data_IF_604920545937
#
_entry.id   IF_604920545937
#
_cell.length_a   1.000
_cell.length_b   1.000
_cell.length_c   1.000
_cell.angle_alpha   90.00
_cell.angle_beta   90.00
_cell.angle_gamma   90.00
#
_symmetry.space_group_name_H-M   'P 1'
#
loop_
_entity.id
_entity.type
_entity.pdbx_description
1 polymer ?
#
# COMPACT_ATOMS: atom_id res chain seq x y z
N UNK A 1 -15.64 2.95 -22.89
CA UNK A 1 -14.89 4.33 -21.71
C UNK A 1 -15.61 4.02 -20.26
N UNK A 2 -16.82 3.42 -19.68
CA UNK A 2 -17.76 3.41 -18.75
C UNK A 2 -16.92 2.42 -18.00
N UNK A 3 -16.68 1.06 -18.39
CA UNK A 3 -15.92 0.37 -17.30
C UNK A 3 -14.61 0.40 -16.40
N UNK A 4 -13.60 1.54 -17.46
CA UNK A 4 -12.59 1.95 -16.85
C UNK A 4 -13.07 3.15 -15.61
N UNK A 5 -13.69 4.09 -15.60
CA UNK A 5 -14.57 4.61 -14.84
C UNK A 5 -14.97 4.15 -13.56
N UNK A 6 -15.93 2.65 -13.92
CA UNK A 6 -16.23 1.99 -12.46
C UNK A 6 -14.98 1.63 -12.01
N UNK A 7 -13.98 1.04 -12.63
CA UNK A 7 -13.02 0.96 -11.98
C UNK A 7 -12.38 0.99 -11.28
N UNK A 8 -11.63 2.02 -11.47
CA UNK A 8 -10.81 3.64 -10.96
C UNK A 8 -11.89 3.98 -9.57
N UNK A 9 -13.33 4.16 -9.60
CA UNK A 9 -13.74 4.27 -8.55
C UNK A 9 -14.10 3.29 -7.49
N UNK A 10 -14.01 1.80 -8.29
CA UNK A 10 -14.22 0.65 -7.47
C UNK A 10 -12.65 0.74 -6.27
N UNK A 11 -11.61 0.72 -6.82
CA UNK A 11 -10.07 0.93 -6.58
C UNK A 11 -10.26 2.12 -5.85
N UNK A 12 -10.58 3.53 -5.41
CA UNK A 12 -10.89 4.58 -4.67
C UNK A 12 -11.81 3.58 -3.43
N UNK A 13 -12.63 3.77 -3.37
CA UNK A 13 -13.42 2.98 -2.46
C UNK A 13 -13.48 1.75 -1.82
N UNK A 14 -12.50 0.57 -2.36
CA UNK A 14 -11.82 -0.02 -1.64
C UNK A 14 -10.55 0.03 -0.87
N UNK A 15 -9.58 1.52 -1.23
CA UNK A 15 -8.86 2.10 -0.82
C UNK A 15 -9.13 3.05 0.33
N UNK A 16 -10.38 3.59 0.62
CA UNK A 16 -11.38 4.13 1.54
C UNK A 16 -11.49 3.38 2.46
N UNK A 17 -12.10 2.26 2.52
CA UNK A 17 -12.80 1.25 3.30
C UNK A 17 -11.50 1.06 3.68
N UNK A 18 -10.43 0.08 2.95
CA UNK A 18 -9.22 -0.67 3.67
C UNK A 18 -8.22 0.46 4.84
N UNK A 19 -8.43 1.98 4.52
CA UNK A 19 -8.00 3.44 5.18
C UNK A 19 -8.52 3.47 6.24
N UNK A 20 -9.77 3.41 6.44
CA UNK A 20 -10.88 3.39 7.75
C UNK A 20 -10.53 2.44 8.72
N UNK A 21 -10.35 0.61 8.04
CA UNK A 21 -10.26 -0.30 8.52
C UNK A 21 -9.06 0.00 9.30
N UNK A 22 -7.75 0.32 9.03
CA UNK A 22 -6.37 0.52 9.59
C UNK A 22 -6.56 1.79 10.61
N UNK A 23 -7.45 2.86 10.11
CA UNK A 23 -7.86 4.13 11.21
C UNK A 23 -8.26 3.17 12.60
N UNK A 24 -9.08 2.18 12.56
CA UNK A 24 -9.77 1.43 13.64
C UNK A 24 -9.22 0.34 14.00
N UNK A 25 -7.97 -0.61 12.91
CA UNK A 25 -7.02 -1.05 14.20
C UNK A 25 -6.16 0.23 14.66
N UNK A 26 -5.29 0.69 14.35
CA UNK A 26 -5.02 1.68 15.28
C UNK A 26 -5.40 2.60 15.65
N UNK A 27 -6.79 2.56 16.66
CA UNK A 27 -7.34 2.96 17.17
C UNK A 27 -7.89 1.73 18.30
N UNK A 28 -7.42 0.57 17.89
CA UNK A 28 -8.02 -0.61 18.81
C UNK A 28 -6.48 -0.62 19.58
N UNK A 29 -5.66 -0.79 19.06
CA UNK A 29 -3.97 -1.18 19.64
C UNK A 29 -3.44 0.16 20.70
N UNK A 30 -4.05 0.88 20.61
CA UNK A 30 -3.63 2.43 21.50
C UNK A 30 -2.84 2.99 20.39
N UNK A 31 -2.54 3.02 19.20
CA UNK A 31 -1.67 3.63 18.78
C UNK A 31 -2.14 5.79 18.61
N UNK A 32 -2.45 5.93 20.06
CA UNK A 32 -2.25 7.53 19.86
C UNK A 32 -1.68 8.32 21.10
N UNK A 33 -1.10 7.70 22.16
CA UNK A 33 -0.54 7.80 23.33
C UNK A 33 0.93 8.59 22.61
N UNK A 34 1.51 9.01 21.55
CA UNK A 34 2.42 9.91 20.92
C UNK A 34 2.35 10.56 19.92
N UNK A 35 2.64 11.91 19.81
CA UNK A 35 2.76 12.85 18.93
C UNK A 35 3.74 12.17 17.29
N UNK A 36 4.51 10.81 17.51
CA UNK A 36 4.54 10.16 16.20
C UNK A 36 3.90 9.45 15.79
N UNK A 37 2.73 9.02 16.75
CA UNK A 37 1.71 7.67 16.52
C UNK A 37 0.58 8.46 15.80
N UNK A 38 0.54 9.82 16.16
CA UNK A 38 -0.40 10.57 15.43
C UNK A 38 -0.38 11.03 13.80
N UNK A 39 0.85 10.34 13.34
CA UNK A 39 1.53 10.81 12.02
C UNK A 39 0.23 10.02 11.03
N UNK A 40 0.51 8.69 11.64
CA UNK A 40 -0.50 7.64 10.20
C UNK A 40 -2.21 8.42 10.41
N UNK A 41 -2.50 8.57 11.47
CA UNK A 41 -3.87 9.52 11.63
C UNK A 41 -3.95 10.61 10.66
N UNK A 42 -3.10 11.39 10.40
CA UNK A 42 -3.18 12.60 9.48
C UNK A 42 -2.84 12.09 8.31
N UNK A 43 -2.18 11.09 7.85
CA UNK A 43 -2.23 10.62 6.43
C UNK A 43 -3.23 9.95 6.03
N UNK A 44 -4.02 8.84 7.17
CA UNK A 44 -4.85 8.51 6.84
C UNK A 44 -6.28 9.68 6.19
N UNK A 45 -6.41 10.45 7.49
CA UNK A 45 -7.66 11.67 7.49
C UNK A 45 -7.37 12.38 6.36
N UNK A 46 -6.20 12.79 5.79
CA UNK A 46 -6.06 13.32 4.18
C UNK A 46 -6.32 12.11 3.29
N UNK A 47 -6.21 11.32 2.96
CA UNK A 47 -6.37 10.32 2.00
C UNK A 47 -7.94 9.75 1.97
N UNK A 48 -8.83 9.60 3.36
CA UNK A 48 -10.12 9.97 3.02
C UNK A 48 -10.83 11.16 2.61
N UNK A 49 -10.25 12.03 3.01
CA UNK A 49 -11.02 13.50 2.79
C UNK A 49 -10.65 13.66 1.17
N UNK A 50 -9.41 13.02 0.18
CA UNK A 50 -8.55 13.61 -1.12
C UNK A 50 -9.88 12.21 -2.20
N UNK A 51 -9.85 10.99 -1.24
CA UNK A 51 -10.67 9.98 -1.33
C UNK A 51 -12.56 10.55 -1.85
N UNK A 52 -13.08 11.01 -1.00
CA UNK A 52 -14.35 11.26 -0.67
C UNK A 52 -14.49 13.09 -1.83
N UNK A 53 -13.61 13.63 -1.85
CA UNK A 53 -13.41 14.96 -2.77
C UNK A 53 -13.38 14.29 -4.63
N UNK A 54 -12.61 13.01 -4.56
CA UNK A 54 -12.59 12.29 -5.80
C UNK A 54 -13.82 11.80 -6.29
N UNK A 55 -14.06 10.85 -5.48
CA UNK A 55 -15.14 10.16 -5.75
C UNK A 55 -16.90 11.30 -5.90
N UNK A 56 -16.66 12.63 -5.22
CA UNK A 56 -17.83 13.44 -5.27
C UNK A 56 -17.97 14.44 -6.40
N UNK A 57 -16.38 14.50 -6.96
CA UNK A 57 -15.94 15.84 -7.81
C UNK A 57 -15.32 15.28 -8.95
N UNK A 58 -15.27 15.01 -10.71
CA UNK A 58 -14.22 14.53 -11.79
C UNK A 58 -13.50 15.91 -12.11
N UNK A 59 -13.04 16.72 -10.92
CA UNK A 59 -11.90 18.06 -11.22
C UNK A 59 -10.29 17.67 -11.11
N UNK A 60 -9.91 17.87 -11.68
CA UNK A 60 -8.44 17.77 -12.05
C UNK A 60 -7.74 18.10 -10.42
N UNK A 61 -8.14 19.30 -10.06
CA UNK A 61 -7.44 18.98 -8.49
C UNK A 61 -7.92 17.99 -7.23
N UNK A 62 -9.01 17.69 -7.40
CA UNK A 62 -9.45 16.42 -7.26
C UNK A 62 -8.73 15.11 -7.05
N UNK A 63 -8.13 15.02 -8.33
CA UNK A 63 -6.79 13.85 -8.57
C UNK A 63 -5.77 14.29 -8.03
N UNK A 64 -5.30 15.66 -8.69
CA UNK A 64 -3.81 16.27 -7.47
C UNK A 64 -4.07 15.56 -6.34
N UNK A 65 -5.12 16.44 -5.27
CA UNK A 65 -5.29 15.86 -3.80
C UNK A 65 -5.17 14.68 -3.31
N UNK A 66 -5.95 13.68 -4.76
CA UNK A 66 -5.81 12.21 -4.13
C UNK A 66 -4.24 11.39 -4.62
N UNK A 67 -3.80 11.93 -5.38
CA UNK A 67 -1.98 11.68 -6.02
C UNK A 67 -1.37 12.22 -4.82
N UNK A 68 -1.32 13.64 -4.46
CA UNK A 68 -0.64 14.32 -2.91
C UNK A 68 -0.79 13.36 -1.84
N UNK A 69 -2.25 12.62 -1.41
CA UNK A 69 -2.47 12.36 -0.32
C UNK A 69 -1.92 10.83 -0.64
N UNK A 70 -2.19 9.62 -1.61
CA UNK A 70 -1.61 8.74 -1.75
C UNK A 70 0.11 8.69 -1.95
N UNK A 71 0.50 9.48 -2.20
CA UNK A 71 2.40 9.94 -2.35
C UNK A 71 2.59 9.83 -0.50
N UNK A 72 1.85 10.55 0.00
CA UNK A 72 1.94 10.82 1.64
C UNK A 72 1.80 9.65 2.25
N UNK A 73 0.56 8.83 1.87
CA UNK A 73 0.49 7.24 2.33
C UNK A 73 2.03 6.58 2.29
N UNK A 74 1.84 6.82 0.97
CA UNK A 74 3.60 5.20 0.73
C UNK A 74 4.64 6.19 1.36
N UNK A 75 5.04 7.61 1.67
CA UNK A 75 6.02 7.92 2.43
C UNK A 75 5.79 7.40 3.93
N UNK A 76 4.59 7.74 4.13
CA UNK A 76 4.42 7.20 6.13
C UNK A 76 4.87 6.03 6.22
N UNK A 77 4.40 5.48 5.19
CA UNK A 77 4.51 4.02 5.65
C UNK A 77 5.81 3.20 5.41
N UNK A 78 6.70 3.82 4.30
CA UNK A 78 7.66 3.49 4.39
C UNK A 78 8.70 3.75 5.60
N UNK A 79 8.82 5.05 6.17
CA UNK A 79 8.93 5.72 7.66
C UNK A 79 8.53 4.56 8.65
N UNK A 80 7.13 4.87 8.28
CA UNK A 80 6.76 3.32 9.73
C UNK A 80 7.49 2.05 9.64
N UNK A 81 7.83 1.78 8.38
CA UNK A 81 8.06 0.40 8.00
C UNK A 81 9.99 0.45 8.73
N UNK A 82 10.20 1.44 8.32
CA UNK A 82 11.75 1.82 9.04
C UNK A 82 11.92 1.84 10.01
N UNK A 83 11.35 2.82 10.63
CA UNK A 83 11.08 2.80 12.19
C UNK A 83 10.98 1.44 12.66
N UNK A 84 9.69 0.61 12.34
CA UNK A 84 9.76 -0.57 13.06
C UNK A 84 10.73 -2.06 13.17
N UNK A 85 11.88 -1.48 11.62
CA UNK A 85 12.87 -2.64 11.37
C UNK A 85 14.02 -1.77 12.71
N UNK A 86 14.23 -0.80 12.89
CA UNK A 86 14.90 -0.12 13.61
C UNK A 86 14.60 -0.87 15.26
N UNK A 87 13.33 -0.75 15.73
CA UNK A 87 12.77 -1.44 17.31
C UNK A 87 12.94 -2.88 17.27
N UNK A 88 12.85 -3.63 15.74
CA UNK A 88 13.48 -5.28 15.97
C UNK A 88 14.77 -5.61 15.67
N UNK A 89 15.40 -5.64 16.67
CA UNK A 89 16.69 -5.82 16.58
C UNK A 89 17.00 -7.70 15.87
N UNK A 90 16.32 -8.57 16.19
CA UNK A 90 16.33 -9.20 15.17
C UNK A 90 15.72 -8.94 13.92
N UNK A 91 15.56 -8.44 12.95
CA UNK A 91 15.30 -7.82 12.06
C UNK A 91 16.68 -7.89 11.65
N UNK A 92 17.08 -6.92 11.82
CA UNK A 92 18.93 -6.06 11.68
C UNK A 92 19.84 -7.05 11.95
N UNK A 93 19.95 -7.74 12.48
CA UNK A 93 20.60 -9.92 13.07
C UNK A 93 20.65 -10.28 11.52
N UNK A 94 18.99 -10.80 11.54
CA UNK A 94 19.00 -11.57 10.10
C UNK A 94 19.27 -11.12 8.64
N UNK A 95 19.02 -9.55 8.58
CA UNK A 95 19.55 -8.80 7.68
C UNK A 95 20.84 -9.29 7.53
N UNK A 96 21.53 -8.70 8.37
CA UNK A 96 23.19 -8.91 8.90
C UNK A 96 23.81 -10.01 8.00
N UNK A 97 22.83 -11.30 8.97
CA UNK A 97 23.37 -12.53 8.89
C UNK A 97 23.15 -13.16 7.43
N UNK A 98 22.13 -12.73 6.43
CA UNK A 98 21.88 -13.17 5.42
C UNK A 98 22.99 -12.65 4.29
N UNK A 99 23.24 -11.13 4.70
CA UNK A 99 23.87 -9.90 3.89
C UNK A 99 25.60 -10.76 3.71
N UNK A 100 25.97 -11.41 5.08
CA UNK A 100 26.96 -12.08 5.32
C UNK A 100 26.86 -13.46 4.84
N UNK A 101 26.13 -13.83 4.45
CA UNK A 101 26.00 -15.25 4.14
C UNK A 101 26.32 -16.58 5.52
N UNK A 102 25.93 -16.15 6.55
CA UNK A 102 26.33 -16.55 7.74
C UNK A 102 24.76 -17.09 8.14
N UNK A 103 23.60 -16.90 7.72
CA UNK A 103 22.60 -17.54 8.63
C UNK A 103 22.38 -18.53 9.18
N UNK A 104 22.54 -18.48 10.85
CA UNK A 104 22.93 -20.21 11.38
C UNK A 104 22.00 -21.16 11.26
N UNK A 105 20.60 -20.65 11.25
CA UNK A 105 19.41 -21.07 11.53
C UNK A 105 18.19 -20.79 11.10
N UNK A 106 18.09 -21.79 9.70
CA UNK A 106 16.92 -22.70 9.46
C UNK A 106 16.90 -23.66 10.70
N UNK A 107 16.52 -23.76 11.77
CA UNK A 107 16.26 -24.97 12.17
C UNK A 107 15.03 -25.65 10.98
N UNK A 108 15.64 -27.20 10.94
CA UNK A 108 14.32 -28.01 9.87
C UNK A 108 13.30 -28.17 10.97
N UNK A 109 12.46 -27.79 10.63
CA UNK A 109 11.11 -28.10 11.28
C UNK A 109 10.12 -26.85 12.09
N UNK A 110 10.23 -26.31 12.57
CA UNK A 110 9.33 -25.16 12.27
C UNK A 110 8.36 -24.86 11.58
N UNK A 111 7.20 -25.43 11.56
CA UNK A 111 6.41 -25.13 10.73
C UNK A 111 5.93 -23.38 11.03
N UNK A 112 6.38 -22.31 10.28
CA UNK A 112 6.14 -21.17 10.23
C UNK A 112 4.87 -20.80 9.94
N UNK A 113 3.70 -20.12 10.30
CA UNK A 113 2.19 -19.53 10.21
C UNK A 113 2.27 -19.30 8.57
N UNK A 114 1.48 -20.17 7.93
CA UNK A 114 1.22 -20.24 6.26
C UNK A 114 2.25 -20.69 5.60
N UNK A 115 3.19 -21.77 6.02
CA UNK A 115 4.17 -22.21 5.65
C UNK A 115 5.59 -21.06 5.35
N UNK A 116 5.25 -19.97 5.90
CA UNK A 116 6.74 -19.31 5.86
C UNK A 116 7.35 -19.38 6.63
N UNK A 117 9.04 -19.45 6.34
CA UNK A 117 9.63 -19.64 7.10
C UNK A 117 9.76 -19.02 8.53
N UNK A 118 9.31 -19.81 10.00
CA UNK A 118 9.96 -18.73 10.85
C UNK A 118 9.93 -17.53 11.43
N UNK A 119 11.17 -16.43 10.87
CA UNK A 119 11.79 -15.36 10.77
C UNK A 119 10.97 -14.48 9.98
N UNK A 120 10.01 -15.00 8.93
CA UNK A 120 8.99 -13.86 8.44
C UNK A 120 7.79 -13.82 9.37
N UNK A 121 7.28 -14.62 10.04
CA UNK A 121 6.25 -14.61 11.24
C UNK A 121 6.25 -13.84 11.58
N UNK A 122 7.60 -13.41 12.74
CA UNK A 122 7.80 -12.29 13.61
C UNK A 122 7.94 -11.11 12.84
N UNK A 123 8.04 -10.50 11.60
CA UNK A 123 7.62 -9.25 11.36
C UNK A 123 6.08 -8.68 11.26
N UNK A 124 5.17 -9.37 11.11
CA UNK A 124 3.42 -9.08 11.76
C UNK A 124 3.29 -9.85 13.01
N UNK A 125 4.08 -9.83 13.53
CA UNK A 125 3.82 -10.66 15.13
C UNK A 125 4.88 -10.01 16.08
N UNK A 126 5.77 -9.21 15.72
CA UNK A 126 6.74 -9.14 16.65
C UNK A 126 6.19 -7.54 17.78
N UNK A 127 7.45 -7.17 17.99
CA UNK A 127 7.01 -6.05 19.35
C UNK A 127 6.33 -4.66 18.75
N UNK A 128 7.22 -4.56 17.25
CA UNK A 128 6.83 -3.75 16.53
C UNK A 128 6.41 -4.03 15.18
N UNK A 129 4.86 -4.53 15.10
CA UNK A 129 4.42 -5.18 14.09
C UNK A 129 4.74 -4.29 12.29
N UNK A 130 4.76 -4.91 11.28
CA UNK A 130 5.14 -4.18 10.05
C UNK A 130 3.78 -4.03 9.62
N UNK A 131 2.94 -4.93 9.86
CA UNK A 131 1.46 -4.49 9.25
C UNK A 131 1.11 -3.63 8.70
N UNK A 132 0.74 -2.33 9.82
CA UNK A 132 -0.06 -1.17 9.72
C UNK A 132 0.75 -0.36 8.70
N UNK A 133 2.26 -0.15 8.81
CA UNK A 133 3.37 0.76 7.69
C UNK A 133 3.13 0.35 6.23
N UNK A 134 3.21 -1.38 6.14
CA UNK A 134 3.41 -2.12 5.49
C UNK A 134 1.92 -2.08 4.40
N UNK A 135 0.54 -1.85 5.09
CA UNK A 135 -1.08 -1.66 4.71
C UNK A 135 -1.34 -0.22 4.15
N UNK A 136 -0.42 0.39 5.12
CA UNK A 136 -0.68 2.41 4.49
C UNK A 136 0.13 2.31 2.98
N UNK A 137 1.22 1.82 2.63
CA UNK A 137 1.93 2.04 1.96
C UNK A 137 0.89 1.32 0.61
N UNK A 138 0.47 0.05 0.72
CA UNK A 138 -0.03 -0.78 0.05
C UNK A 138 -1.53 -0.02 -0.85
N UNK A 139 -2.31 0.56 0.34
CA UNK A 139 -3.34 1.67 0.20
C UNK A 139 -2.99 2.68 -0.64
N UNK A 140 -1.73 3.69 -0.36
CA UNK A 140 -1.12 4.44 -1.51
C UNK A 140 -1.22 3.75 -2.48
N UNK A 141 -0.26 2.59 -2.63
CA UNK A 141 -0.22 2.30 -4.24
C UNK A 141 -1.35 1.96 -4.89
N UNK A 142 -2.47 1.17 -3.84
CA UNK A 142 -3.79 1.57 -4.55
C UNK A 142 -4.34 2.66 -5.22
N UNK A 143 -4.26 3.20 -4.44
CA UNK A 143 -4.89 5.06 -4.31
C UNK A 143 -4.09 5.56 -6.05
N UNK A 144 -3.05 5.61 -6.21
CA UNK A 144 -2.20 6.01 -7.44
C UNK A 144 -2.50 5.11 -8.76
N UNK A 145 -2.54 3.68 -8.25
CA UNK A 145 -3.18 2.96 -9.46
C UNK A 145 -4.36 2.81 -10.61
N UNK A 146 -5.50 3.51 -8.93
CA UNK A 146 -6.81 4.73 -9.28
C UNK A 146 -6.64 5.42 -10.36
N UNK A 147 -5.36 6.21 -10.39
CA UNK A 147 -5.34 7.51 -11.22
C UNK A 147 -4.45 7.22 -12.13
N UNK A 148 -3.95 6.00 -12.72
CA UNK A 148 -3.09 5.57 -13.63
C UNK A 148 -4.22 5.04 -14.80
N UNK A 149 -3.63 6.64 -15.84
CA UNK A 149 -4.15 6.54 -16.82
C UNK A 149 -2.73 5.72 -17.95
N UNK A 150 -3.00 4.49 -18.57
CA UNK A 150 -2.09 3.94 -19.64
C UNK A 150 -2.53 5.50 -20.76
N UNK A 151 -1.49 5.99 -21.40
CA UNK A 151 -1.38 6.64 -22.39
C UNK A 151 -1.54 5.85 -23.57
N UNK A 152 -2.81 6.10 -24.09
CA UNK A 152 -2.23 5.21 -25.61
C UNK A 152 -1.78 5.82 -26.32
N UNK A 153 -0.45 5.49 -26.74
CA UNK A 153 0.56 5.73 -27.63
C UNK A 153 -0.45 6.36 -28.71
N UNK A 154 0.09 7.78 -29.11
CA UNK A 154 -1.05 7.86 -30.13
C UNK A 154 -0.01 7.63 -31.52
N UNK A 155 1.20 6.60 -31.64
CA UNK A 155 1.92 5.97 -32.33
C UNK A 155 1.24 4.82 -32.47
N UNK A 156 0.51 4.04 -32.34
CA UNK A 156 0.02 2.90 -32.43
C UNK A 156 -0.88 2.93 -33.62
N UNK A 157 -0.80 2.06 -35.04
CA UNK A 157 -1.01 2.27 -35.86
C UNK A 157 -2.71 1.17 -35.70
N UNK A 158 -3.39 2.20 -36.26
CA UNK A 158 -4.88 1.47 -35.97
C UNK A 158 -5.39 -0.17 -36.50
N UNK A 159 -5.39 -0.26 -35.90
CA UNK A 159 -5.78 -2.20 -35.89
C UNK A 159 -6.44 -2.06 -37.32
N UNK A 160 -5.29 -2.67 -38.45
CA UNK A 160 -6.00 -3.06 -39.79
C UNK A 160 -7.43 -3.58 -39.53
N UNK A 161 -8.30 -2.68 -40.17
CA UNK A 161 -9.40 -3.51 -40.35
C UNK A 161 -9.35 -4.44 -41.27
N UNK A 162 -9.36 -5.51 -41.01
CA UNK A 162 -9.20 -7.03 -41.81
C UNK A 162 -10.22 -6.62 -42.89
N UNK A 163 -10.63 -5.83 -43.85
CA UNK A 163 -11.45 -6.16 -45.17
C UNK A 163 -12.00 -7.19 -45.11
N UNK A 164 -13.20 -7.65 -45.35
CA UNK A 164 -13.64 -9.32 -45.13
C UNK A 164 -13.54 -9.29 -46.58
N UNK A 165 -13.05 -10.57 -46.83
CA UNK A 165 -12.93 -11.49 -48.50
C UNK A 165 -13.86 -11.65 -48.72
N UNK A 166 -14.47 -10.69 -49.80
CA UNK A 166 -15.43 -11.36 -50.66
C UNK A 166 -15.49 -12.32 -51.11
N UNK A 167 -15.91 -13.75 -50.75
CA UNK A 167 -15.77 -14.81 -51.60
C UNK A 167 -17.18 -14.68 -52.99
#
# INVERSE_FOLDING_TARGET
>A
MTHVLTLRKALVVLGLLGLLGLAAELAAVGHWYGPSQLIPFAAIAAGVVAAALFLGTDRVWSRLLLRAAAALLVVTGVYGAVEHTGKNPELLREGRAGALGTSPEARPGEPGVLGLPAPRANWLNGPAPMSAPLAMSGLGLLLLLALYRREADPSAPAPALSQPQAR
#
